data_IF_426653896231
#
_entry.id   IF_426653896231
#
_cell.length_a   1.000
_cell.length_b   1.000
_cell.length_c   1.000
_cell.angle_alpha   90.00
_cell.angle_beta   90.00
_cell.angle_gamma   90.00
#
_symmetry.space_group_name_H-M   'P 1'
#
loop_
_entity.id
_entity.type
_entity.pdbx_description
1 polymer ?
#
# COMPACT_ATOMS: atom_id res chain seq x y z
N UNK A 1 29.39 -21.45 17.01
CA UNK A 1 29.25 -19.94 16.17
C UNK A 1 28.41 -20.64 15.05
N UNK A 2 27.26 -20.75 14.88
CA UNK A 2 26.33 -21.21 14.12
C UNK A 2 25.72 -19.62 13.36
N UNK A 3 26.20 -19.59 11.63
CA UNK A 3 25.83 -18.02 11.00
C UNK A 3 24.11 -18.04 11.05
N UNK A 4 23.82 -16.96 11.06
CA UNK A 4 21.82 -17.38 11.24
C UNK A 4 21.93 -16.09 10.24
N UNK A 5 22.68 -16.63 9.01
CA UNK A 5 21.67 -16.21 7.79
C UNK A 5 20.29 -16.10 7.41
N UNK A 6 19.36 -16.22 8.14
CA UNK A 6 18.06 -16.54 8.08
C UNK A 6 16.50 -16.09 8.22
N UNK A 7 17.19 -14.40 8.12
CA UNK A 7 16.06 -13.61 7.76
C UNK A 7 16.14 -13.24 5.96
N UNK A 8 15.43 -14.34 5.91
CA UNK A 8 15.17 -14.73 4.39
C UNK A 8 14.62 -12.93 3.99
N UNK A 9 15.39 -12.33 2.94
CA UNK A 9 14.65 -11.14 2.50
C UNK A 9 13.44 -11.49 1.62
N UNK A 10 12.53 -10.90 2.05
CA UNK A 10 11.01 -11.12 1.54
C UNK A 10 10.71 -11.53 0.19
N UNK A 11 10.32 -12.37 -0.20
CA UNK A 11 10.33 -12.63 -2.02
C UNK A 11 9.84 -11.37 -2.81
N UNK A 12 10.38 -10.97 -3.45
CA UNK A 12 10.10 -10.04 -3.88
C UNK A 12 9.15 -10.41 -5.22
N UNK A 13 8.00 -9.77 -5.26
CA UNK A 13 6.81 -10.32 -6.50
C UNK A 13 7.30 -10.04 -7.68
N UNK A 14 7.96 -8.80 -8.03
CA UNK A 14 8.46 -7.78 -9.42
C UNK A 14 10.41 -8.12 -9.14
N UNK A 15 10.74 -8.83 -10.38
CA UNK A 15 11.78 -8.91 -10.34
C UNK A 15 13.02 -7.77 -11.36
N UNK A 16 11.62 -7.67 -12.70
CA UNK A 16 12.13 -7.46 -13.95
C UNK A 16 11.70 -6.06 -14.11
N UNK A 17 11.97 -5.31 -14.95
CA UNK A 17 11.16 -4.14 -15.46
C UNK A 17 9.96 -4.43 -16.03
N UNK A 18 10.23 -5.41 -17.38
CA UNK A 18 9.15 -6.05 -17.93
C UNK A 18 8.43 -6.67 -17.12
N UNK A 19 7.95 -7.04 -15.97
CA UNK A 19 7.26 -7.09 -15.03
C UNK A 19 6.76 -6.27 -14.70
N UNK A 20 7.32 -5.59 -14.31
CA UNK A 20 6.65 -4.15 -13.89
C UNK A 20 5.95 -3.31 -14.50
N UNK A 21 6.54 -3.43 -15.75
CA UNK A 21 5.76 -2.74 -16.97
C UNK A 21 4.17 -3.31 -17.18
N UNK A 22 4.40 -4.96 -17.30
CA UNK A 22 3.13 -5.58 -17.37
C UNK A 22 2.62 -5.35 -16.44
N UNK A 23 2.53 -5.52 -15.06
CA UNK A 23 1.61 -5.09 -14.01
C UNK A 23 1.17 -3.79 -13.83
N UNK A 24 1.90 -3.03 -13.86
CA UNK A 24 1.45 -1.42 -13.83
C UNK A 24 0.45 -0.80 -15.45
N UNK A 25 0.76 -1.93 -16.26
CA UNK A 25 -0.38 -1.55 -17.47
C UNK A 25 -2.05 -2.35 -17.19
N UNK A 26 -1.58 -3.51 -16.39
CA UNK A 26 -3.02 -4.05 -16.42
C UNK A 26 -3.53 -3.48 -15.05
N UNK A 27 -2.65 -2.78 -13.72
CA UNK A 27 -3.03 -2.03 -12.43
C UNK A 27 -3.82 -0.89 -12.99
N UNK A 28 -3.66 0.12 -13.85
CA UNK A 28 -3.63 0.78 -14.21
C UNK A 28 -4.90 1.33 -15.26
N UNK A 29 -5.39 0.11 -15.80
CA UNK A 29 -6.79 0.13 -16.13
C UNK A 29 -8.00 1.09 -15.62
N UNK A 30 -9.03 1.57 -16.04
CA UNK A 30 -9.21 2.52 -15.28
C UNK A 30 -10.08 1.81 -14.19
N UNK A 31 -10.76 0.44 -14.31
CA UNK A 31 -11.29 -0.31 -13.45
C UNK A 31 -10.27 -0.60 -12.59
N UNK A 32 -8.80 -1.07 -12.60
CA UNK A 32 -8.44 -1.50 -11.85
C UNK A 32 -7.27 -0.69 -10.45
N UNK A 33 -7.30 0.73 -11.49
CA UNK A 33 -7.39 1.94 -10.77
C UNK A 33 -8.20 2.07 -9.80
N UNK A 34 -9.41 2.47 -10.30
CA UNK A 34 -10.50 2.52 -9.13
C UNK A 34 -11.03 1.68 -7.87
N UNK A 35 -10.11 0.00 -8.28
CA UNK A 35 -10.26 -0.67 -7.48
C UNK A 35 -9.20 0.05 -6.52
N UNK A 36 -7.90 0.01 -6.77
CA UNK A 36 -6.88 0.98 -5.72
C UNK A 36 -7.20 1.52 -4.56
N UNK A 37 -7.92 2.77 -5.19
CA UNK A 37 -8.32 3.88 -4.84
C UNK A 37 -9.30 3.56 -3.86
N UNK A 38 -10.13 2.69 -4.51
CA UNK A 38 -11.63 2.51 -3.25
C UNK A 38 -10.85 2.08 -2.20
N UNK A 39 -10.39 0.87 -2.47
CA UNK A 39 -9.42 0.32 -0.88
C UNK A 39 -8.31 0.92 0.13
N UNK A 40 -7.92 1.97 -0.50
CA UNK A 40 -7.42 3.08 0.54
C UNK A 40 -8.68 3.74 1.01
N UNK A 41 -9.71 4.26 0.30
CA UNK A 41 -10.88 4.65 1.58
C UNK A 41 -11.61 3.36 2.67
N UNK A 42 -11.79 2.43 2.19
CA UNK A 42 -12.38 1.55 2.72
C UNK A 42 -11.38 0.82 3.67
N UNK A 43 -9.79 0.93 3.89
CA UNK A 43 -9.52 0.96 4.71
C UNK A 43 -8.95 2.04 5.77
N UNK A 44 -9.32 3.04 5.68
CA UNK A 44 -9.63 4.30 6.22
C UNK A 44 -10.63 4.47 6.91
N UNK A 45 -11.84 4.14 6.40
CA UNK A 45 -12.99 3.91 6.87
C UNK A 45 -13.13 3.13 8.25
N UNK A 46 -12.67 1.85 7.81
CA UNK A 46 -12.38 0.67 8.91
C UNK A 46 -11.04 0.85 10.03
N UNK A 47 -10.11 1.74 9.75
CA UNK A 47 -9.63 2.28 11.03
C UNK A 47 -10.36 3.25 11.79
N UNK A 48 -11.68 3.51 11.56
CA UNK A 48 -12.26 4.40 12.30
C UNK A 48 -11.38 5.39 13.19
N UNK A 49 -10.39 6.19 12.62
CA UNK A 49 -9.78 6.97 13.25
C UNK A 49 -10.07 8.73 12.47
N UNK A 50 -10.38 9.31 13.26
CA UNK A 50 -10.71 10.94 12.89
C UNK A 50 -9.53 11.64 12.46
N UNK A 51 -8.71 11.43 13.75
CA UNK A 51 -7.09 12.24 13.01
C UNK A 51 -6.71 11.92 11.78
N UNK A 52 -7.09 10.75 11.22
CA UNK A 52 -6.41 10.31 10.23
C UNK A 52 -6.86 11.42 8.53
N UNK A 53 -8.40 11.86 9.11
CA UNK A 53 -8.67 12.59 7.72
C UNK A 53 -8.36 13.74 8.25
N UNK A 54 -8.19 14.55 8.84
CA UNK A 54 -7.83 15.49 9.76
C UNK A 54 -6.17 15.87 9.31
N UNK A 55 -5.36 14.62 9.07
CA UNK A 55 -3.77 14.80 9.40
C UNK A 55 -4.02 14.62 7.01
N UNK A 56 -4.54 13.94 6.84
CA UNK A 56 -4.83 13.99 5.49
C UNK A 56 -5.06 14.94 4.91
N UNK A 57 -6.19 15.84 5.28
CA UNK A 57 -6.64 17.29 4.66
C UNK A 57 -5.33 18.21 4.83
N UNK A 58 -4.65 18.23 5.74
CA UNK A 58 -3.16 18.65 6.50
C UNK A 58 -1.99 18.39 6.06
N UNK A 59 -2.39 17.61 4.72
CA UNK A 59 -0.71 17.11 4.19
C UNK A 59 -0.07 17.88 3.83
N UNK A 60 -0.44 18.63 2.74
CA UNK A 60 0.09 19.69 1.70
C UNK A 60 0.98 20.73 3.01
N UNK A 61 -0.18 21.29 3.54
CA UNK A 61 0.98 22.11 4.63
C UNK A 61 2.16 21.13 6.12
N UNK A 62 2.31 19.77 6.06
CA UNK A 62 2.87 19.34 6.37
C UNK A 62 3.97 19.19 5.60
N UNK A 63 4.15 18.97 4.41
CA UNK A 63 5.21 18.94 3.31
C UNK A 63 5.21 20.16 3.49
N UNK A 64 5.04 21.54 3.66
CA UNK A 64 5.66 22.73 3.92
C UNK A 64 6.53 22.84 4.94
N UNK A 65 6.41 21.78 6.09
CA UNK A 65 7.33 22.38 7.32
C UNK A 65 8.24 21.18 7.35
N UNK A 66 8.16 19.81 7.11
CA UNK A 66 8.67 18.99 7.23
C UNK A 66 9.04 17.90 5.96
N UNK A 67 10.40 17.13 5.50
CA UNK A 67 10.64 16.17 5.05
C UNK A 67 9.41 15.21 4.72
N UNK A 68 9.62 14.34 3.84
CA UNK A 68 8.52 13.65 3.54
C UNK A 68 9.59 12.42 4.90
N UNK A 69 10.59 12.27 4.40
CA UNK A 69 11.02 11.04 4.89
C UNK A 69 10.68 10.86 6.59
N UNK A 70 10.49 12.22 7.17
CA UNK A 70 10.23 12.70 8.34
C UNK A 70 8.43 12.24 9.51
N UNK A 71 8.25 12.64 8.04
CA UNK A 71 6.49 12.43 8.13
C UNK A 71 6.18 10.53 7.92
N UNK A 72 7.01 10.27 7.27
CA UNK A 72 7.24 8.32 7.50
C UNK A 72 7.92 7.58 8.18
N UNK A 73 8.80 8.46 8.91
CA UNK A 73 9.64 7.64 9.84
C UNK A 73 8.89 7.11 11.39
N UNK A 74 7.84 7.63 11.70
CA UNK A 74 6.57 6.93 12.81
C UNK A 74 7.15 7.33 14.64
N UNK A 75 8.37 8.17 14.22
CA UNK A 75 9.05 8.96 14.82
C UNK A 75 8.79 10.71 15.47
N UNK A 76 8.57 11.46 13.97
CA UNK A 76 8.15 12.93 14.06
C UNK A 76 6.68 13.24 15.29
N UNK A 77 6.91 13.99 16.03
CA UNK A 77 5.97 14.54 17.18
C UNK A 77 5.44 16.21 16.15
N UNK A 78 3.68 15.74 16.12
CA UNK A 78 3.45 16.73 15.62
C UNK A 78 1.90 17.33 16.73
N UNK A 79 2.19 18.26 17.18
CA UNK A 79 0.88 18.68 18.23
C UNK A 79 -0.24 18.12 17.77
N UNK A 80 -1.52 17.47 18.54
CA UNK A 80 -2.40 16.55 18.46
C UNK A 80 -2.65 15.70 18.04
N UNK A 81 -1.44 15.20 17.44
CA UNK A 81 -1.35 14.10 16.27
C UNK A 81 -0.24 12.92 17.08
N UNK A 82 -0.72 11.41 17.06
CA UNK A 82 0.18 10.56 17.29
C UNK A 82 1.29 9.93 16.24
N UNK A 83 2.01 9.93 16.75
CA UNK A 83 3.61 9.62 15.32
C UNK A 83 2.44 8.47 14.90
N UNK A 84 1.82 7.51 15.37
CA UNK A 84 1.74 6.68 14.34
C UNK A 84 0.84 7.03 13.17
N UNK A 85 -0.22 7.84 13.92
CA UNK A 85 -1.36 8.60 12.96
C UNK A 85 -0.65 9.31 11.66
N UNK A 86 0.43 10.25 11.92
CA UNK A 86 1.12 11.11 10.72
C UNK A 86 1.74 10.05 9.78
N UNK A 87 2.18 9.45 10.54
CA UNK A 87 2.60 8.01 9.90
C UNK A 87 1.99 7.12 8.49
N UNK A 88 0.69 6.33 9.22
CA UNK A 88 -0.34 5.95 8.23
C UNK A 88 -0.75 7.13 7.32
N UNK A 89 -1.25 8.34 7.88
CA UNK A 89 -1.71 9.38 6.97
C UNK A 89 -0.56 9.98 5.96
N UNK A 90 0.43 9.42 5.98
CA UNK A 90 1.55 9.95 5.23
C UNK A 90 1.92 8.65 4.28
N UNK A 91 1.74 7.68 4.33
CA UNK A 91 1.87 6.68 4.05
C UNK A 91 0.58 6.43 2.96
N UNK A 92 -0.85 6.64 3.30
CA UNK A 92 -1.92 6.75 2.29
C UNK A 92 -1.46 8.03 1.18
N UNK A 93 -1.35 9.08 2.06
CA UNK A 93 -1.06 10.11 0.51
C UNK A 93 -0.15 9.91 -0.01
N UNK A 94 1.10 9.29 0.03
CA UNK A 94 2.04 8.66 -1.10
C UNK A 94 1.44 7.50 -1.82
N UNK A 95 0.59 6.69 -1.26
CA UNK A 95 0.05 5.66 -2.16
C UNK A 95 -0.86 6.19 -2.97
N UNK A 96 -1.97 7.11 -2.59
CA UNK A 96 -2.37 7.92 -3.74
C UNK A 96 -2.23 8.59 -4.45
N UNK A 97 -1.04 9.57 -4.01
CA UNK A 97 -0.12 10.00 -5.17
C UNK A 97 0.72 9.13 -6.27
N UNK A 98 1.38 8.03 -5.62
CA UNK A 98 1.82 7.33 -6.81
C UNK A 98 0.78 6.75 -7.64
N UNK A 99 -0.23 6.69 -7.33
CA UNK A 99 -1.40 5.95 -8.13
C UNK A 99 -1.64 7.13 -9.46
N UNK A 100 -1.93 8.11 -8.88
CA UNK A 100 -2.41 9.42 -9.33
C UNK A 100 -0.88 9.41 -10.61
N UNK A 101 -0.02 9.92 -10.39
CA UNK A 101 1.64 10.30 -10.94
C UNK A 101 1.40 8.90 -12.29
N UNK A 102 1.37 7.39 -11.60
CA UNK A 102 1.79 6.58 -12.71
C UNK A 102 0.48 6.40 -13.45
N UNK A 103 -0.59 7.09 -13.20
CA UNK A 103 -1.38 6.65 -14.00
C UNK A 103 -1.58 7.49 -15.31
N UNK A 104 -1.38 8.99 -15.49
CA UNK A 104 -0.70 10.39 -15.19
C UNK A 104 0.17 9.86 -16.58
N UNK A 105 1.07 9.32 -16.47
CA UNK A 105 2.40 9.01 -16.98
C UNK A 105 2.03 7.48 -18.16
N UNK A 106 0.85 6.76 -17.62
CA UNK A 106 0.76 5.87 -18.90
C UNK A 106 -0.30 6.61 -19.78
N UNK A 107 -0.98 7.44 -19.55
CA UNK A 107 -2.13 8.29 -20.43
C UNK A 107 -1.63 9.12 -21.24
N UNK A 108 -0.59 10.19 -20.62
CA UNK A 108 0.03 11.46 -21.12
C UNK A 108 1.33 10.62 -21.66
N UNK A 109 1.67 11.26 -23.01
CA UNK A 109 3.01 11.49 -23.84
C UNK A 109 3.87 11.76 -23.70
N UNK A 110 3.37 12.99 -22.86
CA UNK A 110 4.23 14.08 -22.79
C UNK A 110 4.04 15.04 -20.92
N UNK A 111 4.03 14.23 -19.80
CA UNK A 111 3.51 14.79 -18.77
C UNK A 111 4.81 16.12 -18.53
N UNK A 112 4.19 16.69 -17.36
CA UNK A 112 5.17 17.55 -16.71
C UNK A 112 6.35 17.10 -16.09
N UNK A 113 7.60 17.75 -16.26
CA UNK A 113 8.59 17.61 -15.28
C UNK A 113 8.17 17.03 -13.80
N UNK A 114 7.79 18.40 -13.46
CA UNK A 114 7.58 18.13 -12.33
C UNK A 114 6.31 16.55 -11.62
N UNK A 115 6.04 15.82 -12.64
CA UNK A 115 5.17 14.70 -12.30
C UNK A 115 6.32 13.49 -12.21
N UNK A 116 7.17 13.43 -12.77
CA UNK A 116 8.86 12.49 -12.39
C UNK A 116 9.51 12.90 -11.27
N UNK A 117 9.38 13.83 -11.20
CA UNK A 117 10.62 14.66 -9.68
C UNK A 117 9.38 14.08 -8.51
N UNK A 118 8.21 14.73 -8.19
CA UNK A 118 7.62 14.43 -7.26
C UNK A 118 7.40 13.02 -7.11
N UNK A 119 7.12 11.66 -7.89
CA UNK A 119 7.12 10.29 -8.21
C UNK A 119 8.43 10.41 -7.43
N UNK A 120 9.63 10.73 -8.29
CA UNK A 120 10.67 10.11 -7.77
C UNK A 120 11.33 10.57 -6.08
N UNK A 121 10.65 11.94 -5.83
CA UNK A 121 10.98 12.25 -4.82
C UNK A 121 10.10 11.18 -3.29
N UNK A 122 9.04 10.60 -3.65
CA UNK A 122 8.40 9.54 -2.80
C UNK A 122 9.23 8.24 -3.03
N UNK A 123 9.05 7.91 -3.91
CA UNK A 123 10.11 6.70 -4.40
C UNK A 123 11.71 6.91 -3.62
N UNK A 124 12.32 7.70 -2.89
CA UNK A 124 13.55 8.24 -2.32
C UNK A 124 12.80 8.43 -1.11
N UNK A 125 11.99 8.79 -0.79
CA UNK A 125 11.67 9.43 0.70
C UNK A 125 11.63 7.93 1.66
N UNK A 126 10.61 6.47 1.11
CA UNK A 126 10.64 5.48 1.76
C UNK A 126 10.86 4.47 1.01
N UNK A 127 11.64 3.33 1.17
CA UNK A 127 12.11 2.20 0.87
C UNK A 127 10.81 1.48 0.65
N UNK A 128 10.35 0.31 -1.02
CA UNK A 128 9.37 -0.40 -0.89
C UNK A 128 9.25 -1.20 -0.35
N UNK A 129 10.15 -1.93 0.38
CA UNK A 129 10.49 -3.12 1.56
C UNK A 129 9.44 -2.09 2.77
N UNK A 130 9.96 -1.18 3.61
CA UNK A 130 9.29 -0.55 4.21
C UNK A 130 8.11 -0.17 4.16
N UNK A 131 7.31 0.43 3.00
CA UNK A 131 6.36 0.74 2.45
C UNK A 131 5.09 -0.16 2.51
N UNK A 132 5.29 -1.32 1.71
CA UNK A 132 4.79 -2.73 1.73
C UNK A 132 4.63 -3.27 3.42
N UNK A 133 5.87 -3.19 4.01
CA UNK A 133 5.69 -3.68 5.56
C UNK A 133 4.88 -2.64 5.80
N UNK A 134 5.31 -1.68 6.30
CA UNK A 134 4.00 -0.45 7.11
C UNK A 134 2.61 -0.92 6.97
N UNK A 135 2.53 -0.52 5.41
CA UNK A 135 0.81 -0.52 5.28
C UNK A 135 0.27 -2.26 5.45
N UNK A 136 1.16 -3.35 5.23
CA UNK A 136 0.58 -4.72 5.91
C UNK A 136 0.03 -4.75 7.28
N UNK A 137 1.09 -4.10 8.26
CA UNK A 137 0.58 -3.30 9.31
C UNK A 137 -0.56 -3.02 9.93
N UNK A 138 -0.58 -2.14 9.20
CA UNK A 138 -2.20 -1.49 9.11
C UNK A 138 -3.35 -1.88 8.85
N UNK A 139 -2.89 -2.86 7.76
CA UNK A 139 -3.78 -4.03 7.24
C UNK A 139 -4.32 -4.76 7.87
N UNK A 140 -3.15 -5.63 9.05
CA UNK A 140 -3.58 -6.50 9.70
C UNK A 140 -4.16 -5.73 11.18
N UNK A 141 -4.22 -4.51 11.11
CA UNK A 141 -4.68 -3.85 12.95
C UNK A 141 -5.77 -3.92 12.52
N UNK A 142 -6.28 -3.74 11.40
CA UNK A 142 -8.03 -3.61 10.93
C UNK A 142 -8.43 -4.75 10.84
N UNK A 143 -8.07 -5.97 10.20
CA UNK A 143 -8.56 -7.36 10.46
C UNK A 143 -8.25 -7.68 11.97
N UNK A 144 -7.50 -7.51 12.72
CA UNK A 144 -7.27 -7.26 14.49
C UNK A 144 -7.40 -9.13 14.73
N UNK A 145 -6.68 -8.90 15.85
CA UNK A 145 -6.72 -10.52 16.93
C UNK A 145 -8.30 -11.39 17.05
N UNK A 146 -8.50 -10.06 17.27
CA UNK A 146 -10.27 -10.21 17.83
C UNK A 146 -11.03 -10.90 16.97
N UNK A 147 -10.71 -10.35 15.11
CA UNK A 147 -11.37 -11.28 13.83
C UNK A 147 -11.10 -12.85 14.05
N UNK A 148 -8.93 -12.71 14.11
CA UNK A 148 -8.87 -13.86 14.19
C UNK A 148 -9.19 -15.14 15.87
N UNK A 149 -9.49 -14.28 16.61
CA UNK A 149 -9.96 -15.08 18.00
C UNK A 149 -11.28 -15.89 17.56
N UNK A 150 -12.04 -14.67 16.70
CA UNK A 150 -13.71 -15.37 16.26
C UNK A 150 -13.38 -16.38 15.13
N UNK A 151 -12.52 -16.31 14.60
CA UNK A 151 -12.63 -17.09 13.03
C UNK A 151 -11.92 -18.65 13.56
N UNK A 152 -11.14 -18.56 14.51
CA UNK A 152 -10.54 -19.60 15.49
C UNK A 152 -11.68 -20.64 16.07
N UNK A 153 -12.23 -19.45 16.90
CA UNK A 153 -13.39 -20.12 17.49
C UNK A 153 -14.50 -20.93 16.46
N UNK A 154 -14.75 -20.25 15.51
CA UNK A 154 -15.85 -21.06 14.37
C UNK A 154 -14.87 -21.95 13.75
N UNK A 155 -14.31 -22.55 13.47
CA UNK A 155 -13.59 -23.24 12.87
C UNK A 155 -13.38 -24.60 14.12
N UNK A 156 -12.86 -23.94 15.54
CA UNK A 156 -12.62 -24.90 16.68
C UNK A 156 -14.33 -25.73 16.51
N UNK A 157 -15.37 -25.40 16.35
CA UNK A 157 -16.63 -26.06 16.19
C UNK A 157 -17.37 -26.64 15.15
N UNK A 158 -16.22 -26.01 13.82
CA UNK A 158 -17.11 -26.86 12.57
C UNK A 158 -16.69 -28.10 12.60
N UNK A 159 -17.88 -28.81 12.94
CA UNK A 159 -17.86 -30.78 12.09
C UNK A 159 -17.75 -29.85 10.53
N UNK A 160 -16.68 -30.53 10.53
CA UNK A 160 -15.88 -30.83 8.91
C UNK A 160 -17.16 -31.08 7.17
N UNK A 161 -18.42 -31.02 7.91
CA UNK A 161 -19.18 -31.35 6.72
C UNK A 161 -19.55 -30.09 5.37
N UNK A 162 -20.38 -30.49 4.48
CA UNK A 162 -19.95 -29.95 3.18
C UNK A 162 -20.60 -28.39 3.82
N UNK A 163 -21.83 -28.52 4.73
CA UNK A 163 -22.72 -27.10 4.70
C UNK A 163 -22.21 -26.38 5.57
N UNK A 164 -21.25 -26.91 6.75
CA UNK A 164 -20.47 -26.14 7.59
C UNK A 164 -19.32 -25.33 6.99
N UNK A 165 -18.82 -25.76 5.75
CA UNK A 165 -17.53 -25.67 5.24
C UNK A 165 -18.38 -24.31 4.14
N UNK A 166 -19.47 -24.63 3.37
CA UNK A 166 -20.23 -23.85 3.26
C UNK A 166 -21.05 -22.51 3.62
N UNK A 167 -21.53 -23.13 5.00
CA UNK A 167 -21.14 -21.64 5.75
C UNK A 167 -19.91 -20.27 5.84
N UNK A 168 -19.22 -21.17 6.37
CA UNK A 168 -18.09 -20.76 6.26
C UNK A 168 -17.65 -19.60 5.25
N UNK A 169 -17.86 -20.36 3.77
CA UNK A 169 -17.61 -19.67 3.20
C UNK A 169 -18.37 -18.51 2.30
N UNK A 170 -19.75 -18.15 3.00
CA UNK A 170 -20.52 -17.18 3.02
C UNK A 170 -20.27 -16.02 4.35
N UNK A 171 -19.48 -15.72 5.17
CA UNK A 171 -19.53 -15.64 6.12
C UNK A 171 -18.89 -14.00 5.72
N UNK A 172 -19.95 -13.16 5.89
CA UNK A 172 -19.32 -11.97 5.29
C UNK A 172 -18.09 -11.00 6.51
N UNK A 173 -17.79 -11.40 7.66
CA UNK A 173 -16.45 -11.44 8.11
C UNK A 173 -15.45 -11.93 7.82
N UNK A 174 -15.30 -13.20 7.22
CA UNK A 174 -14.36 -13.70 6.28
C UNK A 174 -14.31 -12.92 5.07
N UNK A 175 -15.37 -12.77 4.04
CA UNK A 175 -15.04 -12.19 3.00
C UNK A 175 -14.65 -10.75 2.97
N UNK A 176 -14.98 -10.19 3.95
CA UNK A 176 -14.30 -8.72 4.44
C UNK A 176 -13.06 -8.66 4.41
N UNK A 177 -12.60 -9.53 5.19
CA UNK A 177 -11.02 -9.94 5.40
C UNK A 177 -10.13 -10.42 3.69
N UNK A 178 -10.82 -11.63 3.50
CA UNK A 178 -10.28 -11.88 2.11
C UNK A 178 -10.01 -10.74 1.12
N UNK A 179 -11.14 -9.87 1.18
CA UNK A 179 -11.39 -8.45 0.18
C UNK A 179 -10.40 -7.55 0.64
N UNK A 180 -9.90 -7.11 1.74
CA UNK A 180 -9.05 -6.84 2.32
C UNK A 180 -7.35 -7.18 1.77
N UNK A 181 -7.06 -8.38 2.09
CA UNK A 181 -6.24 -8.90 1.63
C UNK A 181 -5.65 -9.40 0.60
N UNK A 182 -6.70 -9.42 -0.47
CA UNK A 182 -6.17 -9.29 -1.42
C UNK A 182 -5.97 -7.70 -2.46
N UNK A 183 -7.02 -6.89 -1.79
CA UNK A 183 -6.79 -5.36 -2.06
C UNK A 183 -4.86 -4.94 -1.58
N UNK A 184 -4.85 -5.68 -0.55
CA UNK A 184 -3.69 -5.62 0.13
C UNK A 184 -2.24 -5.92 -1.03
N UNK A 185 -2.54 -7.31 -1.36
CA UNK A 185 -1.35 -7.96 -2.32
C UNK A 185 -1.64 -7.34 -3.65
N UNK A 186 -2.51 -6.52 -4.15
CA UNK A 186 -2.77 -6.07 -5.46
C UNK A 186 -1.84 -4.18 -5.24
N UNK A 187 -2.06 -4.01 -4.01
CA UNK A 187 -1.25 -2.91 -3.57
C UNK A 187 0.39 -2.65 -3.27
N UNK A 188 0.62 -4.56 -3.17
CA UNK A 188 1.66 -4.53 -2.86
C UNK A 188 2.53 -4.99 -4.51
N UNK A 189 1.84 -5.73 -4.96
CA UNK A 189 2.18 -6.30 -6.63
C UNK A 189 2.31 -4.28 -7.72
N UNK A 190 1.80 -3.63 -6.91
CA UNK A 190 1.34 -2.11 -7.61
C UNK A 190 2.77 -1.44 -7.04
N UNK A 191 2.90 -1.20 -5.54
CA UNK A 191 4.20 -0.71 -5.16
C UNK A 191 5.76 -1.20 -5.73
N UNK A 192 5.98 -2.70 -5.67
CA UNK A 192 7.10 -2.93 -6.05
C UNK A 192 6.94 -2.85 -7.71
N UNK A 193 5.94 -3.04 -8.59
CA UNK A 193 6.55 -2.59 -10.12
C UNK A 193 6.45 -1.17 -9.89
N UNK A 194 5.79 -0.25 -9.43
CA UNK A 194 6.68 1.56 -9.22
C UNK A 194 7.81 1.54 -8.78
N UNK A 195 8.06 0.76 -7.99
CA UNK A 195 9.80 0.78 -7.44
C UNK A 195 11.08 0.16 -8.50
N UNK A 196 10.36 -1.06 -9.50
CA UNK A 196 11.28 -1.43 -10.30
C UNK A 196 11.06 -0.88 -11.32
N UNK A 197 10.03 0.06 -12.20
CA UNK A 197 10.26 0.28 -13.20
C UNK A 197 11.06 2.07 -13.18
N UNK A 198 10.32 3.13 -12.14
CA UNK A 198 10.82 3.81 -12.05
C UNK A 198 11.98 4.57 -10.99
N UNK A 199 12.74 3.39 -9.87
CA UNK A 199 14.00 3.15 -9.38
C UNK A 199 14.64 3.01 -10.46
N UNK A 200 15.24 3.74 -11.74
CA UNK A 200 16.11 3.29 -12.58
C UNK A 200 17.18 4.45 -13.12
N UNK A 201 18.42 4.53 -13.07
CA UNK A 201 19.05 5.81 -13.12
C UNK A 201 18.69 6.44 -14.76
N UNK A 202 19.14 7.57 -14.39
CA UNK A 202 18.13 8.81 -15.94
C UNK A 202 18.81 8.02 -16.90
N UNK A 203 19.31 7.39 -17.48
CA UNK A 203 20.69 6.89 -18.53
C UNK A 203 19.63 5.84 -19.10
N UNK A 204 18.43 5.70 -18.85
CA UNK A 204 17.14 4.80 -19.70
C UNK A 204 15.89 5.55 -19.84
N UNK A 205 15.90 6.78 -19.65
CA UNK A 205 14.20 7.69 -19.61
C UNK A 205 13.80 7.98 -20.55
N UNK A 206 15.00 8.25 -22.01
CA UNK A 206 14.46 8.75 -23.00
C UNK A 206 13.50 8.00 -24.04
N UNK A 207 13.04 6.86 -23.67
CA UNK A 207 12.27 6.04 -24.60
C UNK A 207 10.71 5.13 -23.84
N UNK A 208 10.92 5.09 -22.21
CA UNK A 208 10.19 4.92 -21.78
C UNK A 208 8.53 5.54 -21.59
N UNK A 209 7.76 5.32 -22.51
CA UNK A 209 6.29 4.91 -22.02
C UNK A 209 5.73 4.05 -21.56
N UNK A 210 5.04 4.44 -20.53
CA UNK A 210 3.89 3.11 -19.66
C UNK A 210 3.03 2.40 -20.85
#
# INVERSE_FOLDING_TARGET
>A
MENNENFKKGKRLVKTVEQAKTALNMLLQDSEKSNLERGIWGLLDKLKNPKLDLLLDRYPELLQEYELEQLLSGSLEIPDAETSDVKTAGLFSCLQLLIHFCYELKDNPKPSDDCYDSLKYILRSISSSKFVRDLLIITVSVVGVAYYEKFQQRIQNLDLSFESAKGLENDPELQEHIDLMAWFALVRLFLESVYTYFNIPDQHLTNRTL
#
